data_IF_767041315509
#
_entry.id   IF_767041315509
#
_cell.length_a   1.000
_cell.length_b   1.000
_cell.length_c   1.000
_cell.angle_alpha   90.00
_cell.angle_beta   90.00
_cell.angle_gamma   90.00
#
_symmetry.space_group_name_H-M   'P 1'
#
loop_
_entity.id
_entity.type
_entity.pdbx_description
1 polymer ?
#
# COMPACT_ATOMS: atom_id res chain seq x y z
N UNK A 1 0.28 2.87 20.72
CA UNK A 1 -0.05 1.34 19.86
C UNK A 1 -1.44 0.79 19.91
N UNK A 2 -2.30 0.84 19.17
CA UNK A 2 -3.62 0.16 19.16
C UNK A 2 -3.09 -1.47 18.87
N UNK A 3 -2.71 -2.29 19.86
CA UNK A 3 -2.07 -3.20 20.10
C UNK A 3 -3.52 -4.16 20.13
N UNK A 4 -3.81 -4.30 18.92
CA UNK A 4 -5.75 -4.96 19.15
C UNK A 4 -5.30 -6.34 18.95
N UNK A 5 -5.99 -7.26 20.15
CA UNK A 5 -5.87 -8.71 20.68
C UNK A 5 -6.84 -9.53 20.22
N UNK A 6 -7.77 -8.93 19.09
CA UNK A 6 -8.25 -9.90 17.97
C UNK A 6 -8.56 -8.74 15.95
N UNK A 7 -8.60 -9.66 15.62
CA UNK A 7 -8.95 -9.50 14.20
C UNK A 7 -10.36 -8.55 14.46
N UNK A 8 -10.34 -6.90 13.57
CA UNK A 8 -11.61 -6.45 13.64
C UNK A 8 -11.63 -5.36 12.42
N UNK A 9 -12.91 -6.10 11.81
CA UNK A 9 -13.37 -4.87 10.52
C UNK A 9 -13.44 -3.40 11.04
N UNK A 10 -12.45 -2.82 10.40
CA UNK A 10 -12.46 -0.79 10.35
C UNK A 10 -13.70 -0.46 10.36
N UNK A 11 -13.98 0.17 11.55
CA UNK A 11 -14.88 1.11 11.66
C UNK A 11 -15.03 2.22 11.39
N UNK A 12 -16.04 3.53 11.47
CA UNK A 12 -15.86 4.82 11.20
C UNK A 12 -14.81 5.56 11.97
N UNK A 13 -14.47 5.06 13.47
CA UNK A 13 -13.77 5.55 14.10
C UNK A 13 -12.08 5.60 13.58
N UNK A 14 -11.96 4.47 13.30
CA UNK A 14 -10.54 4.31 12.63
C UNK A 14 -10.67 4.73 11.03
N UNK A 15 -11.46 4.54 10.15
CA UNK A 15 -11.60 5.74 9.24
C UNK A 15 -11.20 7.11 9.70
N UNK A 16 -11.97 7.46 10.00
CA UNK A 16 -11.49 9.03 10.98
C UNK A 16 -10.29 9.30 11.38
N UNK A 17 -9.97 8.32 12.24
CA UNK A 17 -8.43 8.55 13.01
C UNK A 17 -7.45 8.30 11.68
N UNK A 18 -7.57 7.58 10.61
CA UNK A 18 -6.55 7.22 9.56
C UNK A 18 -6.64 8.64 8.93
N UNK A 19 -7.58 8.99 8.58
CA UNK A 19 -7.89 10.76 8.00
C UNK A 19 -6.87 11.46 8.99
N UNK A 20 -7.19 11.35 10.14
CA UNK A 20 -6.77 12.41 10.98
C UNK A 20 -5.04 12.82 10.71
N UNK A 21 -4.65 11.20 11.12
CA UNK A 21 -2.96 10.77 10.99
C UNK A 21 -2.69 11.22 9.33
N UNK A 22 -3.10 11.08 7.96
CA UNK A 22 -2.99 11.28 7.41
C UNK A 22 -2.93 13.25 6.93
N UNK A 23 -3.94 13.80 7.65
CA UNK A 23 -3.81 15.12 7.64
C UNK A 23 -2.92 16.09 8.84
N UNK A 24 -2.00 15.32 10.23
CA UNK A 24 -1.48 15.25 10.79
C UNK A 24 -0.02 16.05 9.95
N UNK A 25 0.42 17.21 10.49
CA UNK A 25 1.85 17.48 10.35
C UNK A 25 2.36 17.26 11.57
N UNK A 26 2.14 17.32 12.37
CA UNK A 26 2.88 17.41 14.05
C UNK A 26 3.11 15.88 14.20
N UNK A 27 4.80 16.15 14.38
CA UNK A 27 5.36 15.04 14.71
C UNK A 27 6.26 13.52 13.42
N UNK A 28 6.36 14.58 12.67
CA UNK A 28 6.31 14.20 11.20
C UNK A 28 7.52 15.26 11.21
N UNK A 29 8.67 14.42 10.24
CA UNK A 29 9.46 15.46 9.60
C UNK A 29 9.84 15.03 7.84
N UNK A 30 9.47 16.16 7.20
CA UNK A 30 9.97 16.39 5.98
C UNK A 30 11.12 15.54 5.43
N UNK A 31 11.03 14.57 4.67
CA UNK A 31 12.43 13.90 4.37
C UNK A 31 12.80 13.90 2.52
N UNK A 32 11.40 14.67 1.79
CA UNK A 32 11.43 14.81 0.67
C UNK A 32 10.33 15.68 0.12
N UNK A 33 10.67 16.62 -0.67
CA UNK A 33 9.63 17.38 -1.29
C UNK A 33 9.85 17.86 -3.49
N UNK A 34 9.54 17.88 -3.87
CA UNK A 34 9.72 17.63 -5.11
C UNK A 34 8.78 17.54 -6.14
N UNK A 35 8.10 18.53 -7.21
CA UNK A 35 7.11 18.45 -8.31
C UNK A 35 6.31 17.50 -8.13
N UNK A 36 5.31 18.53 -6.59
CA UNK A 36 3.88 17.99 -6.44
C UNK A 36 3.85 16.57 -5.25
N UNK A 37 4.96 15.92 -5.23
CA UNK A 37 5.24 15.02 -4.33
C UNK A 37 6.04 15.58 -2.73
N UNK A 38 5.22 15.07 -1.72
CA UNK A 38 5.92 15.33 -0.46
C UNK A 38 5.83 13.93 0.39
N UNK A 39 7.26 13.36 1.43
CA UNK A 39 7.36 12.56 2.10
C UNK A 39 7.56 12.57 3.20
N UNK A 40 7.23 12.74 4.41
CA UNK A 40 7.13 12.92 5.49
C UNK A 40 7.61 11.52 6.21
N UNK A 41 8.87 11.41 7.35
CA UNK A 41 8.96 10.36 8.21
C UNK A 41 8.68 10.50 9.34
N UNK A 42 8.16 9.82 9.96
CA UNK A 42 8.26 9.49 12.22
C UNK A 42 8.80 8.18 12.75
N UNK A 43 10.07 8.95 13.15
CA UNK A 43 10.81 7.62 13.73
C UNK A 43 9.72 7.07 15.09
N UNK A 44 8.92 6.02 15.45
CA UNK A 44 8.65 5.90 16.42
C UNK A 44 9.84 4.52 17.79
N UNK A 45 10.36 3.87 17.17
CA UNK A 45 11.17 2.97 17.70
C UNK A 45 12.27 2.85 16.96
N UNK A 46 13.22 3.55 17.02
CA UNK A 46 14.53 3.38 16.27
C UNK A 46 15.65 2.36 16.72
N UNK A 47 14.80 1.68 17.87
CA UNK A 47 15.81 0.52 18.60
C UNK A 47 15.47 -0.96 17.21
N UNK A 48 13.85 -0.67 17.05
CA UNK A 48 13.22 -1.25 16.06
C UNK A 48 12.88 -1.48 14.46
N UNK A 49 13.89 -0.17 14.23
CA UNK A 49 13.41 0.04 13.10
C UNK A 49 12.32 0.48 12.41
N UNK A 50 11.32 0.84 13.27
CA UNK A 50 9.55 1.16 13.01
C UNK A 50 9.96 2.20 12.43
N UNK A 51 9.23 2.40 11.27
CA UNK A 51 9.26 3.92 10.42
C UNK A 51 7.89 3.86 9.81
N UNK A 52 7.35 5.02 10.39
CA UNK A 52 5.91 5.67 9.60
C UNK A 52 6.53 6.43 8.42
N UNK A 53 5.94 6.30 7.30
CA UNK A 53 5.96 7.17 6.14
C UNK A 53 4.62 7.73 5.72
N UNK A 54 4.67 8.76 5.45
CA UNK A 54 3.92 9.61 4.66
C UNK A 54 4.40 10.49 3.39
N UNK A 55 3.15 9.43 1.92
CA UNK A 55 3.58 10.68 1.39
C UNK A 55 2.50 10.97 0.70
N UNK A 56 2.91 12.45 0.34
CA UNK A 56 1.62 13.08 -0.34
C UNK A 56 1.53 13.33 -1.89
N UNK A 57 1.01 13.35 -2.65
CA UNK A 57 1.11 14.25 -4.08
C UNK A 57 -0.27 14.30 -4.99
N UNK A 58 -0.37 15.63 -5.25
CA UNK A 58 -1.18 16.50 -6.19
C UNK A 58 -1.25 15.73 -7.95
N UNK A 59 -2.36 15.38 -7.67
CA UNK A 59 -2.90 14.73 -9.38
C UNK A 59 -3.29 15.93 -10.01
N UNK A 60 -3.13 16.46 -11.06
CA UNK A 60 -3.69 18.08 -10.88
C UNK A 60 -4.58 17.38 -12.49
N UNK A 61 -4.63 16.08 -13.28
CA UNK A 61 -5.39 15.81 -14.38
C UNK A 61 -5.84 14.44 -14.35
N UNK A 62 -5.93 13.91 -13.01
CA UNK A 62 -6.70 13.04 -12.40
C UNK A 62 -7.97 12.87 -11.45
N UNK A 63 -8.99 12.64 -11.87
CA UNK A 63 -10.12 12.98 -11.05
C UNK A 63 -9.92 11.53 -9.62
N UNK A 64 -10.75 11.95 -8.83
CA UNK A 64 -10.32 11.12 -7.38
C UNK A 64 -10.76 9.40 -7.51
N UNK A 65 -11.99 9.50 -8.40
CA UNK A 65 -12.60 8.25 -9.10
C UNK A 65 -11.68 7.30 -9.51
N UNK A 66 -10.80 7.77 -10.69
CA UNK A 66 -10.03 7.21 -11.40
C UNK A 66 -9.06 6.35 -10.75
N UNK A 67 -8.57 6.80 -9.39
CA UNK A 67 -7.64 6.99 -8.95
C UNK A 67 -7.32 5.93 -7.58
N UNK A 68 -8.93 5.70 -7.36
CA UNK A 68 -9.63 4.54 -6.67
C UNK A 68 -9.91 3.97 -7.09
N UNK A 69 -10.46 3.42 -7.88
CA UNK A 69 -10.65 2.57 -9.07
C UNK A 69 -9.11 1.70 -9.50
N UNK A 70 -7.96 2.69 -10.08
CA UNK A 70 -7.14 2.40 -9.98
C UNK A 70 -5.95 1.54 -8.55
N UNK A 71 -6.36 1.73 -7.77
CA UNK A 71 -5.94 1.51 -5.90
C UNK A 71 -7.01 -0.05 -6.41
N UNK A 72 -8.19 0.26 -6.44
CA UNK A 72 -8.86 -1.49 -6.52
C UNK A 72 -8.63 -2.28 -7.38
N UNK A 73 -8.16 -1.92 -8.46
CA UNK A 73 -8.03 -2.95 -9.66
C UNK A 73 -7.04 -3.97 -9.69
N UNK A 74 -7.03 -5.45 -9.13
CA UNK A 74 -6.15 -5.93 -9.04
C UNK A 74 -6.01 -6.66 -10.15
N UNK A 75 -6.49 -6.56 -11.31
CA UNK A 75 -5.98 -7.09 -12.71
C UNK A 75 -5.19 -5.99 -13.04
N UNK A 76 -5.71 -4.88 -13.02
CA UNK A 76 -4.91 -3.47 -13.46
C UNK A 76 -3.45 -3.39 -12.55
N UNK A 77 -3.59 -4.03 -11.33
CA UNK A 77 -2.22 -3.94 -10.83
C UNK A 77 -0.95 -4.60 -11.35
N UNK A 78 -1.08 -5.65 -11.93
CA UNK A 78 -0.28 -6.55 -12.46
C UNK A 78 0.66 -5.86 -13.68
N UNK A 79 -0.25 -4.97 -14.14
CA UNK A 79 -0.24 -4.20 -15.93
C UNK A 79 1.16 -3.46 -15.17
N UNK A 80 0.97 -2.33 -14.07
CA UNK A 80 1.63 -1.23 -14.02
C UNK A 80 2.51 -1.40 -12.60
N UNK A 81 2.27 -1.88 -11.77
CA UNK A 81 3.07 -2.35 -10.25
C UNK A 81 4.51 -3.67 -11.32
N UNK A 82 5.67 -3.38 -11.35
CA UNK A 82 6.62 -4.06 -12.18
C UNK A 82 7.29 -4.47 -10.82
N UNK A 83 6.93 -4.32 -9.31
CA UNK A 83 7.49 -4.83 -8.64
C UNK A 83 6.17 -6.54 -8.22
N UNK A 84 5.46 -5.86 -8.25
CA UNK A 84 4.87 -7.28 -8.29
C UNK A 84 4.67 -8.59 -8.94
N UNK A 85 4.76 -9.66 -7.56
CA UNK A 85 5.49 -11.19 -7.83
C UNK A 85 3.73 -11.40 -7.94
N UNK A 86 2.88 -11.43 -7.37
CA UNK A 86 1.61 -11.93 -7.21
C UNK A 86 0.54 -11.45 -6.11
N UNK A 87 -0.51 -10.98 -6.55
CA UNK A 87 -1.66 -10.77 -5.73
C UNK A 87 -3.12 -10.72 -6.33
N UNK A 88 -3.75 -10.92 -5.27
CA UNK A 88 -4.93 -11.69 -5.39
C UNK A 88 -6.00 -11.38 -4.18
N UNK A 89 -7.54 -11.38 -4.45
CA UNK A 89 -7.90 -11.40 -3.04
C UNK A 89 -8.38 -12.92 -2.68
N UNK A 90 -8.54 -13.04 -1.59
CA UNK A 90 -9.04 -14.66 -0.67
C UNK A 90 -10.48 -15.24 -0.43
N UNK A 91 -10.97 -13.37 0.20
CA UNK A 91 -12.18 -14.19 0.57
C UNK A 91 -12.41 -12.59 1.15
N UNK A 92 -14.08 -12.22 1.41
CA UNK A 92 -14.71 -11.45 1.27
C UNK A 92 -15.73 -11.19 2.60
N UNK A 93 -15.04 -10.38 3.70
CA UNK A 93 -15.35 -9.91 4.98
C UNK A 93 -17.04 -9.44 4.99
N UNK A 94 -17.30 -8.34 4.35
CA UNK A 94 -18.18 -7.18 4.32
C UNK A 94 -18.57 -6.96 2.74
N UNK A 95 -19.36 -6.07 2.63
CA UNK A 95 -19.76 -5.41 1.01
C UNK A 95 -18.14 -4.39 1.22
N UNK A 96 -17.58 -3.80 1.59
CA UNK A 96 -16.17 -3.09 2.05
C UNK A 96 -15.08 -3.31 2.37
N UNK A 97 -15.20 -4.55 3.09
CA UNK A 97 -13.80 -5.50 3.27
C UNK A 97 -13.34 -6.60 3.25
N UNK A 98 -12.54 -7.29 2.92
CA UNK A 98 -11.83 -8.28 1.85
C UNK A 98 -10.36 -8.71 2.48
N UNK A 99 -9.85 -10.28 2.48
CA UNK A 99 -8.44 -10.16 2.79
C UNK A 99 -8.34 -10.80 1.31
N UNK A 100 -6.86 -9.69 1.12
CA UNK A 100 -5.71 -10.12 0.16
C UNK A 100 -4.58 -10.40 0.47
N UNK A 101 -3.62 -11.27 -0.74
CA UNK A 101 -2.83 -11.59 -0.51
C UNK A 101 -1.90 -10.77 -2.06
N UNK A 102 -0.29 -10.60 -1.24
CA UNK A 102 0.51 -9.28 -2.03
C UNK A 102 1.57 -9.74 -2.07
N UNK A 103 2.55 -10.12 -3.34
CA UNK A 103 4.03 -10.37 -3.05
C UNK A 103 4.93 -9.25 -3.99
N UNK A 104 5.85 -8.61 -3.67
CA UNK A 104 6.60 -7.78 -4.31
C UNK A 104 7.96 -8.25 -3.97
N UNK A 105 8.84 -8.06 -5.21
CA UNK A 105 10.08 -8.25 -5.53
C UNK A 105 11.40 -7.14 -4.65
N UNK A 106 12.11 -7.27 -4.17
CA UNK A 106 12.59 -6.63 -2.84
C UNK A 106 13.98 -6.18 -3.76
N UNK A 107 14.80 -5.30 -3.92
CA UNK A 107 16.13 -4.65 -4.45
C UNK A 107 17.56 -5.49 -3.89
N UNK A 108 17.61 -6.07 -5.01
CA UNK A 108 19.10 -7.08 -4.76
C UNK A 108 19.99 -6.91 -3.87
N UNK A 109 20.16 -7.67 -2.37
CA UNK A 109 20.52 -9.00 -2.46
C UNK A 109 19.23 -9.11 -0.97
N UNK A 110 18.03 -8.24 -1.47
CA UNK A 110 17.14 -8.78 -0.03
C UNK A 110 16.44 -9.80 -1.15
N UNK A 111 16.02 -10.46 0.17
CA UNK A 111 14.92 -11.44 -0.04
C UNK A 111 13.73 -11.24 -0.71
N UNK A 112 12.68 -11.60 -1.38
CA UNK A 112 11.34 -10.96 -2.07
C UNK A 112 10.19 -11.26 -0.43
N UNK A 113 9.46 -10.23 -0.77
CA UNK A 113 8.29 -10.22 0.67
C UNK A 113 6.45 -10.19 0.05
N UNK A 114 6.51 -10.93 0.90
CA UNK A 114 4.85 -10.99 0.74
C UNK A 114 4.18 -10.78 2.38
N UNK A 115 2.53 -10.76 1.82
CA UNK A 115 2.20 -10.14 3.23
C UNK A 115 0.52 -10.44 2.79
N UNK A 116 -0.52 -10.48 3.90
CA UNK A 116 -1.36 -10.85 4.22
C UNK A 116 -2.37 -9.85 4.52
N UNK A 117 -3.31 -9.12 3.83
CA UNK A 117 -3.96 -7.99 4.47
C UNK A 117 -5.44 -8.16 4.20
N UNK A 118 -5.99 -7.51 5.85
CA UNK A 118 -7.36 -7.16 5.67
C UNK A 118 -7.27 -5.68 5.03
N UNK A 119 -7.96 -5.71 4.22
CA UNK A 119 -8.43 -4.37 3.60
C UNK A 119 -9.80 -4.23 3.87
N UNK A 120 -10.12 -2.46 4.16
CA UNK A 120 -11.67 -2.04 4.12
C UNK A 120 -11.54 -0.89 3.71
N UNK A 121 -12.73 -0.44 2.82
CA UNK A 121 -13.01 0.91 2.17
C UNK A 121 -14.26 1.93 2.57
N UNK A 122 -13.67 2.80 2.02
CA UNK A 122 -15.10 3.85 2.62
C UNK A 122 -15.20 5.15 1.50
N UNK A 123 -15.55 5.29 1.00
CA UNK A 123 -16.45 6.61 0.40
C UNK A 123 -16.84 7.89 1.27
N UNK A 124 -16.29 9.07 1.26
CA UNK A 124 -16.63 10.01 1.85
C UNK A 124 -16.99 11.31 0.98
N UNK A 125 -18.31 11.15 0.67
CA UNK A 125 -18.17 12.17 -0.37
C UNK A 125 -17.38 12.10 -1.64
N UNK A 126 -16.59 13.16 -2.00
CA UNK A 126 -15.69 13.18 -2.80
C UNK A 126 -14.12 12.68 -2.35
N UNK A 127 -14.36 12.03 -1.20
CA UNK A 127 -13.58 11.78 -1.31
C UNK A 127 -13.08 10.11 -0.73
N UNK A 128 -12.02 9.50 -0.44
CA UNK A 128 -12.12 8.11 -0.43
C UNK A 128 -10.77 7.49 0.84
N UNK A 129 -11.01 6.65 1.32
CA UNK A 129 -10.58 5.90 2.18
C UNK A 129 -10.18 4.68 1.72
N UNK A 130 -9.17 3.83 1.85
CA UNK A 130 -8.57 2.39 1.41
C UNK A 130 -7.67 1.95 2.80
N UNK A 131 -7.98 1.84 3.81
CA UNK A 131 -6.84 1.15 4.83
C UNK A 131 -6.74 0.01 5.48
N UNK A 132 -5.66 -0.93 5.53
CA UNK A 132 -5.27 -2.59 5.36
C UNK A 132 -3.90 -2.75 6.89
N UNK A 133 -4.44 -3.69 7.26
CA UNK A 133 -3.86 -4.11 8.32
C UNK A 133 -3.40 -5.81 8.00
N UNK A 134 -2.27 -6.24 8.56
CA UNK A 134 -1.56 -7.90 8.58
C UNK A 134 -2.94 -8.40 9.19
N UNK A 135 -3.10 -9.85 8.19
CA UNK A 135 -3.83 -10.87 9.16
C UNK A 135 -3.14 -12.28 9.23
N UNK A 136 -3.57 -12.77 9.51
CA UNK A 136 -3.07 -14.35 9.33
C UNK A 136 -4.33 -15.27 9.40
N UNK A 137 -4.49 -16.11 7.83
CA UNK A 137 -4.77 -16.65 7.34
C UNK A 137 -4.50 -17.99 7.26
N UNK A 138 -5.35 -19.16 7.94
CA UNK A 138 -4.73 -20.57 7.94
C UNK A 138 -4.10 -21.12 6.46
N UNK A 139 -4.62 -20.64 5.94
CA UNK A 139 -3.96 -21.31 4.42
C UNK A 139 -3.43 -20.37 3.35
N UNK A 140 -2.81 -19.34 4.14
CA UNK A 140 -1.93 -18.39 3.49
C UNK A 140 -0.68 -17.96 4.50
N UNK A 141 0.30 -19.84 5.40
CA UNK A 141 0.98 -19.33 6.11
C UNK A 141 2.22 -18.74 5.34
N UNK A 142 3.50 -18.42 6.56
CA UNK A 142 4.30 -17.84 5.67
C UNK A 142 5.34 -18.66 4.44
N UNK A 143 5.76 -18.23 3.40
CA UNK A 143 6.34 -19.53 2.38
C UNK A 143 8.23 -19.57 2.62
N UNK A 144 8.96 -20.44 2.57
CA UNK A 144 10.19 -20.27 2.64
C UNK A 144 11.19 -19.57 2.25
N UNK A 145 10.73 -19.42 0.92
CA UNK A 145 11.17 -18.46 -0.32
C UNK A 145 11.12 -17.14 -0.31
N UNK A 146 10.50 -16.07 0.82
CA UNK A 146 9.98 -15.11 1.00
C UNK A 146 10.02 -14.80 2.40
N UNK A 147 10.21 -13.57 3.01
CA UNK A 147 9.62 -12.70 4.03
C UNK A 147 8.65 -12.45 3.86
N UNK A 148 7.82 -13.08 5.68
CA UNK A 148 6.25 -12.21 5.48
C UNK A 148 6.65 -11.19 6.22
N UNK A 149 6.16 -9.85 5.49
CA UNK A 149 6.49 -8.86 6.40
C UNK A 149 4.96 -8.40 6.57
N UNK A 150 4.87 -7.39 7.73
CA UNK A 150 3.80 -6.92 8.72
C UNK A 150 3.01 -5.36 8.29
N UNK A 151 2.21 -5.23 7.63
CA UNK A 151 1.69 -3.96 7.64
C UNK A 151 0.53 -3.94 8.88
N UNK A 152 1.67 -2.61 9.54
CA UNK A 152 0.99 -2.73 10.70
C UNK A 152 -0.11 -1.32 10.89
N UNK A 153 -0.16 -0.87 10.06
CA UNK A 153 -1.33 0.35 9.17
C UNK A 153 -1.02 0.77 7.85
N UNK A 154 -1.60 0.12 6.96
CA UNK A 154 -1.38 1.28 5.48
C UNK A 154 -2.54 1.19 4.72
N UNK A 155 -2.71 2.47 4.26
CA UNK A 155 -3.44 2.95 3.46
C UNK A 155 -3.24 4.31 2.78
N UNK A 156 -4.29 4.64 2.12
CA UNK A 156 -4.57 5.65 0.90
C UNK A 156 -5.44 6.62 1.03
N UNK A 157 -5.56 7.82 1.59
CA UNK A 157 -6.59 9.11 1.41
C UNK A 157 -6.31 9.70 0.21
N UNK A 158 -7.94 9.48 -0.50
CA UNK A 158 -7.91 10.35 -1.47
C UNK A 158 -9.13 11.20 -1.68
N UNK A 159 -8.32 12.84 -2.30
CA UNK A 159 -9.26 13.94 -1.71
C UNK A 159 -9.87 14.40 -2.96
N UNK A 160 -11.21 14.50 -3.05
CA UNK A 160 -11.51 15.25 -4.62
C UNK A 160 -10.87 16.40 -4.83
N UNK A 161 -10.30 17.16 -5.63
CA UNK A 161 -10.09 18.72 -5.37
C UNK A 161 -10.27 19.68 -6.97
N UNK A 162 -11.88 19.04 -7.40
CA UNK A 162 -12.37 19.47 -8.69
C UNK A 162 -12.74 17.88 -9.52
N UNK A 163 -13.45 17.97 -10.43
CA UNK A 163 -13.90 17.04 -11.88
C UNK A 163 -12.85 16.33 -12.25
N UNK A 164 -11.57 16.35 -12.14
CA UNK A 164 -10.48 15.96 -12.91
C UNK A 164 -8.99 16.14 -12.30
N UNK A 165 -8.94 16.65 -10.91
CA UNK A 165 -8.03 16.57 -9.91
C UNK A 165 -8.15 16.01 -8.44
N UNK A 166 -7.28 15.76 -8.04
CA UNK A 166 -7.40 15.00 -6.60
C UNK A 166 -5.87 14.84 -5.96
N UNK A 167 -5.81 14.81 -4.81
CA UNK A 167 -4.73 14.31 -3.88
C UNK A 167 -4.69 13.20 -3.28
N UNK A 168 -3.41 12.78 -3.46
CA UNK A 168 -3.46 11.37 -2.24
C UNK A 168 -2.92 11.21 -1.76
N UNK A 169 -2.79 11.14 -0.26
CA UNK A 169 -1.81 10.52 0.70
C UNK A 169 -1.64 9.22 1.20
N UNK A 170 -1.01 8.71 0.93
CA UNK A 170 -0.15 6.85 1.15
C UNK A 170 0.08 7.12 2.32
N UNK A 171 -0.39 6.35 3.54
CA UNK A 171 0.44 6.23 4.63
C UNK A 171 0.60 4.58 4.92
N UNK A 172 2.06 4.85 5.40
CA UNK A 172 2.31 2.95 5.55
C UNK A 172 3.29 3.07 7.18
N UNK A 173 2.74 2.30 7.73
CA UNK A 173 3.73 1.98 9.10
C UNK A 173 3.38 0.04 8.35
N UNK A 174 4.96 -0.07 8.23
CA UNK A 174 5.20 -1.43 8.26
C UNK A 174 6.41 -2.13 8.83
N UNK A 175 6.60 -2.83 9.35
CA UNK A 175 7.70 -3.91 9.87
C UNK A 175 8.00 -4.68 8.74
N UNK A 176 9.20 -4.42 7.49
CA UNK A 176 9.37 -4.96 6.75
C UNK A 176 9.85 -6.51 7.19
N UNK A 177 10.14 -7.13 7.93
CA UNK A 177 10.60 -8.24 8.59
C UNK A 177 12.57 -8.40 8.20
N UNK A 178 12.77 -9.01 8.79
CA UNK A 178 14.20 -9.11 8.76
C UNK A 178 15.20 -7.58 9.47
N UNK A 179 16.16 -7.39 9.10
CA UNK A 179 17.00 -6.54 10.00
C UNK A 179 17.37 -5.56 8.60
N UNK A 180 16.75 -4.57 8.10
CA UNK A 180 16.86 -3.94 7.12
C UNK A 180 17.97 -2.51 7.17
N UNK A 181 18.90 -3.53 6.29
CA UNK A 181 20.47 -2.16 6.44
C UNK A 181 19.79 -0.44 6.54
N UNK A 182 20.41 0.13 6.92
CA UNK A 182 19.86 1.48 7.25
C UNK A 182 20.05 2.73 6.06
N UNK A 183 20.68 1.85 5.14
CA UNK A 183 20.77 2.92 3.15
C UNK A 183 19.37 2.48 2.79
N UNK A 184 18.54 0.80 3.23
CA UNK A 184 17.28 0.73 2.83
C UNK A 184 16.26 1.68 3.40
N UNK A 185 16.27 1.95 4.31
CA UNK A 185 15.69 3.09 5.41
C UNK A 185 15.62 4.20 4.34
N UNK A 186 16.85 4.58 4.33
CA UNK A 186 17.10 5.91 3.95
C UNK A 186 16.70 6.41 2.53
N UNK A 187 16.83 5.02 1.42
CA UNK A 187 16.47 5.01 0.21
C UNK A 187 14.76 5.11 0.01
N UNK A 188 14.19 4.51 0.68
CA UNK A 188 12.60 3.90 0.57
C UNK A 188 11.84 5.23 0.57
N UNK A 189 12.45 6.28 1.55
CA UNK A 189 11.90 7.78 2.07
C UNK A 189 12.12 8.54 0.45
N UNK A 190 13.44 8.80 0.43
CA UNK A 190 13.52 9.53 -0.42
C UNK A 190 13.35 9.29 -2.13
N UNK A 191 13.55 7.65 -2.24
CA UNK A 191 13.48 7.26 -3.76
C UNK A 191 11.86 6.39 -4.15
N UNK A 192 12.34 5.58 -3.32
CA UNK A 192 10.87 4.81 -3.89
C UNK A 192 9.82 5.06 -3.22
N UNK A 193 9.20 5.50 -2.52
CA UNK A 193 7.92 6.12 -2.22
C UNK A 193 7.60 7.20 -3.10
N UNK A 194 8.46 8.21 -3.45
CA UNK A 194 7.79 8.72 -4.60
C UNK A 194 7.73 8.14 -5.60
N UNK A 195 9.09 7.37 -5.88
CA UNK A 195 8.95 6.92 -7.98
C UNK A 195 7.48 5.41 -7.77
N UNK A 196 7.27 5.18 -6.54
CA UNK A 196 5.83 4.33 -6.72
C UNK A 196 4.82 5.41 -7.14
N UNK A 197 4.65 6.24 -6.54
CA UNK A 197 3.26 7.02 -6.11
C UNK A 197 3.54 7.49 -7.74
N UNK A 198 4.15 8.61 -8.64
CA UNK A 198 4.44 8.73 -10.02
C UNK A 198 3.71 7.47 -10.49
N UNK A 199 4.63 6.16 -10.76
CA UNK A 199 4.27 5.51 -11.02
C UNK A 199 2.27 4.60 -10.87
N UNK A 200 1.92 4.79 -10.12
CA UNK A 200 0.33 4.80 -10.03
C UNK A 200 -0.20 5.94 -10.89
N UNK A 201 0.35 7.20 -10.68
CA UNK A 201 -0.33 8.61 -11.02
C UNK A 201 0.00 8.26 -12.51
N UNK A 202 1.06 7.70 -13.75
CA UNK A 202 0.97 7.40 -14.39
C UNK A 202 -0.11 6.15 -14.76
N UNK A 203 -0.06 5.63 -14.00
CA UNK A 203 -0.96 4.12 -14.74
C UNK A 203 -2.48 4.54 -14.53
N UNK A 204 -3.36 5.80 -13.76
CA UNK A 204 -4.31 6.53 -13.74
C UNK A 204 -4.37 7.03 -14.88
N UNK A 205 -3.77 7.63 -15.48
CA UNK A 205 -3.73 8.42 -16.89
C UNK A 205 -4.12 7.48 -17.74
N UNK A 206 -3.41 6.03 -17.93
CA UNK A 206 -3.79 4.98 -19.11
C UNK A 206 -5.26 4.19 -18.16
N UNK A 207 -5.36 4.59 -17.17
CA UNK A 207 -6.65 3.25 -16.19
C UNK A 207 -8.06 3.18 -17.64
N UNK A 208 -8.43 4.69 -17.86
CA UNK A 208 -9.87 4.40 -18.56
C UNK A 208 -9.55 3.95 -20.23
N UNK A 209 -8.62 4.01 -20.77
CA UNK A 209 -8.46 3.43 -22.30
C UNK A 209 -8.55 1.95 -21.68
N UNK A 210 -7.47 1.78 -20.40
CA UNK A 210 -7.35 -0.08 -20.84
C UNK A 210 -8.72 -0.14 -20.04
N UNK A 211 -9.10 -0.19 -19.40
CA UNK A 211 -10.72 -0.49 -18.57
C UNK A 211 -11.35 -0.75 -19.89
N UNK A 212 -11.55 -0.19 -20.43
CA UNK A 212 -12.39 -0.06 -21.69
C UNK A 212 -12.49 -0.93 -22.24
N UNK A 213 -11.33 -1.46 -22.28
CA UNK A 213 -11.20 -3.29 -23.17
C UNK A 213 -11.18 -4.10 -22.53
N UNK A 214 -11.03 -4.01 -20.97
CA UNK A 214 -10.95 -5.31 -20.11
C UNK A 214 -12.19 -5.08 -18.90
N UNK A 215 -13.61 -5.68 -19.40
CA UNK A 215 -14.59 -5.74 -18.94
C UNK A 215 -14.88 -4.32 -17.53
N UNK A 216 -15.54 -3.20 -19.09
CA UNK A 216 -15.40 -1.92 -18.08
C UNK A 216 -16.52 -1.55 -17.24
N UNK A 217 -17.53 -2.60 -17.03
CA UNK A 217 -18.74 -2.81 -16.19
C UNK A 217 -18.61 -3.34 -15.27
N UNK A 218 -17.13 -4.48 -15.02
CA UNK A 218 -16.96 -5.17 -13.61
C UNK A 218 -15.97 -4.17 -12.67
N UNK A 219 -16.71 -3.54 -11.98
CA UNK A 219 -15.87 -3.05 -10.49
C UNK A 219 -16.47 -3.41 -9.63
N UNK A 220 -16.15 -4.36 -8.89
CA UNK A 220 -16.89 -5.05 -7.95
C UNK A 220 -16.58 -3.78 -6.33
N UNK A 221 -15.64 -2.84 -6.53
CA UNK A 221 -15.11 -2.54 -5.33
C UNK A 221 -16.58 -1.11 -5.16
N UNK A 222 -17.27 -1.14 -6.17
CA UNK A 222 -18.50 -0.31 -6.53
C UNK A 222 -19.51 -0.39 -6.49
N UNK A 223 -19.59 -1.81 -6.80
CA UNK A 223 -20.60 -2.49 -7.21
C UNK A 223 -20.70 -4.01 -6.38
N UNK A 224 -20.68 -4.29 -5.55
CA UNK A 224 -20.39 -5.36 -4.03
C UNK A 224 -21.26 -6.92 -4.77
N UNK A 225 -22.00 -6.54 -5.73
CA UNK A 225 -22.82 -7.76 -6.34
C UNK A 225 -22.36 -8.66 -7.27
N UNK A 226 -21.19 -7.76 -8.02
CA UNK A 226 -20.62 -7.86 -8.67
C UNK A 226 -19.23 -9.31 -8.15
N UNK A 227 -18.72 -9.07 -7.13
CA UNK A 227 -17.88 -9.66 -6.09
C UNK A 227 -18.32 -11.30 -6.14
N UNK A 228 -17.67 -12.37 -7.07
CA UNK A 228 -17.62 -13.78 -6.35
C UNK A 228 -16.56 -14.38 -5.86
N UNK A 229 -16.13 -13.37 -5.03
CA UNK A 229 -15.17 -13.55 -3.71
C UNK A 229 -16.41 -14.70 -2.65
N UNK A 230 -15.25 -15.77 -2.41
CA UNK A 230 -16.30 -16.48 -1.29
C UNK A 230 -16.68 -15.50 0.10
N UNK A 231 -17.83 -15.99 0.78
CA UNK A 231 -17.23 -15.30 1.88
C UNK A 231 -16.70 -16.01 2.85
N UNK A 232 -16.04 -15.08 3.97
CA UNK A 232 -15.04 -15.34 4.92
C UNK A 232 -15.74 -14.98 6.13
N UNK A 233 -15.47 -16.08 7.45
CA UNK A 233 -15.97 -15.28 8.66
C UNK A 233 -14.62 -14.96 9.50
N UNK A 234 -14.79 -13.41 9.83
CA UNK A 234 -13.88 -12.86 10.99
C UNK A 234 -13.22 -13.99 11.91
N UNK A 235 -13.76 -15.11 12.00
CA UNK A 235 -12.79 -15.81 13.31
C UNK A 235 -12.11 -17.10 12.83
N UNK A 236 -11.91 -16.83 11.06
CA UNK A 236 -11.16 -17.74 10.98
C UNK A 236 -9.56 -17.06 10.98
N UNK A 237 -9.87 -15.49 10.70
CA UNK A 237 -8.23 -14.98 10.88
C UNK A 237 -7.97 -14.43 12.37
N UNK A 238 -6.37 -14.60 12.16
CA UNK A 238 -6.25 -14.20 14.02
C UNK A 238 -5.08 -13.41 13.33
N UNK A 239 -4.45 -12.03 14.48
CA UNK A 239 -3.93 -10.95 13.99
C UNK A 239 -1.92 -11.10 13.46
N UNK A 240 -1.96 -10.69 12.75
CA UNK A 240 -0.15 -10.63 12.72
C UNK A 240 0.55 -9.94 13.56
N UNK A 241 1.41 -10.39 14.73
CA UNK A 241 1.84 -9.79 15.32
C UNK A 241 3.16 -10.14 14.70
N UNK A 242 3.87 -8.96 14.81
CA UNK A 242 5.85 -8.70 14.04
C UNK A 242 6.49 -9.63 14.91
N UNK A 243 6.31 -10.16 16.12
CA UNK A 243 7.12 -10.33 17.03
C UNK A 243 7.01 -12.26 17.10
N UNK A 244 5.63 -12.56 16.13
CA UNK A 244 5.84 -14.18 16.34
C UNK A 244 6.08 -14.76 15.01
N UNK A 245 7.34 -13.68 13.67
CA UNK A 245 7.14 -14.60 12.99
C UNK A 245 8.66 -14.89 13.04
N UNK A 246 9.40 -15.36 12.24
CA UNK A 246 10.72 -15.70 12.39
C UNK A 246 11.53 -14.29 12.02
N UNK A 247 12.54 -13.82 12.36
CA UNK A 247 13.66 -13.15 12.45
C UNK A 247 14.79 -13.55 11.26
N UNK A 248 14.78 -12.77 9.85
CA UNK A 248 15.60 -12.82 9.30
C UNK A 248 16.57 -12.25 9.02
N UNK A 249 17.53 -11.74 9.39
CA UNK A 249 18.80 -11.33 9.44
C UNK A 249 19.46 -10.93 8.48
N UNK A 250 19.09 -9.56 8.10
CA UNK A 250 19.42 -8.75 6.63
C UNK A 250 20.65 -7.94 6.76
N UNK A 251 20.72 -7.60 8.14
CA UNK A 251 21.20 -6.08 8.34
C UNK A 251 23.25 -6.18 7.79
N UNK A 252 23.70 -7.26 7.41
CA UNK A 252 24.99 -6.92 6.87
C UNK A 252 24.86 -7.20 5.63
N UNK A 253 23.86 -6.92 4.66
CA UNK A 253 23.80 -7.01 3.47
C UNK A 253 24.14 -5.13 2.56
N UNK A 254 25.12 -5.45 2.03
CA UNK A 254 25.43 -4.04 1.40
C UNK A 254 24.88 -3.71 -0.44
N UNK A 255 24.63 -2.11 -0.52
CA UNK A 255 24.00 -1.90 -1.68
C UNK A 255 24.73 -2.55 -2.66
N UNK A 256 24.23 -3.51 -3.66
CA UNK A 256 25.13 -3.83 -5.28
C UNK A 256 24.37 -2.71 -5.88
N UNK A 257 25.65 -2.06 -6.82
CA UNK A 257 25.50 -1.08 -7.99
C UNK A 257 24.35 -1.11 -8.64
N UNK A 258 23.84 -2.40 -8.95
CA UNK A 258 23.09 -3.11 -10.08
C UNK A 258 21.60 -2.54 -10.55
N UNK A 259 21.08 -2.29 -9.24
CA UNK A 259 19.68 -1.47 -9.98
C UNK A 259 19.47 0.28 -10.45
N UNK A 260 21.13 0.63 -10.69
CA UNK A 260 20.76 2.03 -11.97
C UNK A 260 20.33 1.74 -13.17
N UNK A 261 19.93 0.25 -13.68
CA UNK A 261 19.20 -0.17 -14.77
C UNK A 261 18.29 0.22 -15.11
N UNK A 262 17.13 0.85 -14.46
CA UNK A 262 15.58 1.43 -15.06
C UNK A 262 15.97 3.36 -14.39
N UNK A 263 16.80 3.43 -14.92
CA UNK A 263 17.24 5.16 -14.62
C UNK A 263 16.98 5.95 -16.43
N UNK A 264 16.72 4.95 -17.48
CA UNK A 264 15.55 5.51 -18.22
C UNK A 264 14.16 5.57 -18.68
N UNK A 265 13.82 6.38 -17.93
CA UNK A 265 12.38 6.63 -19.41
C UNK A 265 12.19 7.90 -18.68
N UNK A 266 12.85 8.76 -19.32
CA UNK A 266 12.19 10.01 -20.20
C UNK A 266 11.43 11.33 -19.37
N UNK A 267 12.35 11.97 -18.68
CA UNK A 267 12.23 13.44 -18.51
C UNK A 267 12.23 13.97 -20.43
N UNK A 268 11.07 13.83 -20.55
CA UNK A 268 10.72 14.65 -21.85
C UNK A 268 9.27 14.51 -22.41
N UNK A 269 8.28 15.54 -21.14
CA UNK A 269 7.57 15.63 -21.62
C UNK A 269 7.10 17.51 -21.56
N UNK A 270 7.54 18.21 -22.93
CA UNK A 270 7.41 19.33 -23.30
C UNK A 270 5.63 19.43 -22.85
#
# INVERSE_FOLDING_TARGET
MSGRDSVQIPDDRDFRAFREECECERGWSLSYSKAGVAVWVQLLEPERSLHKIKCRMECKDVAAETLYDVLHDIEYRKKWDTNVIETFDIGRLTVNADVGYYAWKCPKPLKNRDVVTLRSWLPMGTDYIIMNYSVKHPKYPPRKDMVRAVSIQTGYLVEGKGAKSCTITYLAQVDPKGSLPKWVVNKSSQFLAPKAMKRMYKACLKYPDWKQRHNPCLKPWLFPEQSTLPALALSELSIQHAASLENIDESSLSETKDDRGEASDEDSVN
#
